data_IF_033722313126
#
_entry.id   IF_033722313126
#
_cell.length_a   1.000
_cell.length_b   1.000
_cell.length_c   1.000
_cell.angle_alpha   90.00
_cell.angle_beta   90.00
_cell.angle_gamma   90.00
#
_symmetry.space_group_name_H-M   'P 1'
#
loop_
_entity.id
_entity.type
_entity.pdbx_description
1 polymer ?
#
# COMPACT_ATOMS: atom_id res chain seq x y z
N UNK A 1 9.86 44.25 62.19
CA UNK A 1 9.86 43.26 62.39
C UNK A 1 8.77 42.84 60.53
N UNK A 2 8.80 43.57 59.85
CA UNK A 2 7.85 44.37 58.36
C UNK A 2 8.85 43.82 57.13
N UNK A 3 10.25 44.00 57.44
CA UNK A 3 11.28 44.56 55.88
C UNK A 3 11.61 42.56 55.71
N UNK A 4 11.71 41.86 56.56
CA UNK A 4 12.01 40.75 56.39
C UNK A 4 11.17 39.79 55.80
N UNK A 5 9.61 39.97 55.51
CA UNK A 5 8.68 38.83 55.07
C UNK A 5 8.83 39.49 53.64
N UNK A 6 9.24 40.68 53.10
CA UNK A 6 9.67 41.07 51.38
C UNK A 6 10.44 40.32 50.90
N UNK A 7 11.47 40.57 51.99
CA UNK A 7 13.19 39.37 51.00
C UNK A 7 12.54 37.72 50.89
N UNK A 8 11.96 37.12 52.01
CA UNK A 8 11.65 35.87 51.29
C UNK A 8 10.15 35.43 50.65
N UNK A 9 9.39 36.23 50.24
CA UNK A 9 8.11 36.36 49.07
C UNK A 9 8.95 36.83 47.98
N UNK A 10 9.96 37.43 47.39
CA UNK A 10 11.05 37.81 46.55
C UNK A 10 11.55 36.92 45.85
N UNK A 11 12.12 35.86 46.70
CA UNK A 11 12.95 34.71 46.60
C UNK A 11 11.99 33.29 46.25
N UNK A 12 11.19 33.75 46.89
CA UNK A 12 10.00 32.39 46.39
C UNK A 12 9.34 32.56 44.60
N UNK A 13 9.44 33.85 44.42
CA UNK A 13 8.50 33.80 42.95
C UNK A 13 9.85 33.76 42.05
N UNK A 14 11.08 33.77 42.00
CA UNK A 14 12.20 33.23 41.21
C UNK A 14 12.12 31.96 40.84
N UNK A 15 11.54 31.30 41.92
CA UNK A 15 11.97 29.78 41.27
C UNK A 15 10.82 29.32 39.94
N UNK A 16 9.57 30.01 39.55
CA UNK A 16 9.07 29.64 38.73
C UNK A 16 9.18 29.72 37.36
N UNK A 17 10.70 30.12 36.41
CA UNK A 17 10.62 30.49 35.53
C UNK A 17 12.07 29.72 34.62
N UNK A 18 11.91 28.73 34.60
CA UNK A 18 12.68 27.63 33.85
C UNK A 18 11.99 26.04 33.70
N UNK A 19 10.84 26.05 32.98
CA UNK A 19 10.86 24.36 32.85
C UNK A 19 10.54 24.51 30.89
N UNK A 20 11.02 24.92 30.07
CA UNK A 20 10.71 24.71 28.99
C UNK A 20 12.30 23.97 28.29
N UNK A 21 11.73 22.83 28.71
CA UNK A 21 12.59 21.77 27.87
C UNK A 21 12.96 22.06 26.59
N UNK A 22 14.33 22.48 26.08
CA UNK A 22 14.11 23.17 24.70
C UNK A 22 15.00 21.67 24.56
N UNK A 23 14.25 20.80 24.15
CA UNK A 23 14.48 19.07 23.18
C UNK A 23 15.63 20.16 22.00
N UNK A 24 16.76 19.97 21.92
CA UNK A 24 18.18 20.09 20.96
C UNK A 24 17.54 19.54 20.12
N UNK A 25 16.94 20.01 18.55
CA UNK A 25 17.10 19.58 17.46
C UNK A 25 18.09 18.12 16.84
N UNK A 26 18.78 18.21 17.60
CA UNK A 26 19.53 16.55 17.42
C UNK A 26 19.69 15.59 18.02
N UNK A 27 18.74 16.14 19.73
CA UNK A 27 18.03 14.75 20.22
C UNK A 27 16.55 14.19 20.06
N UNK A 28 16.03 14.59 18.90
CA UNK A 28 15.03 13.50 18.37
C UNK A 28 16.07 12.58 17.58
N UNK A 29 16.30 11.64 18.41
CA UNK A 29 16.18 10.21 18.04
C UNK A 29 14.81 9.85 18.24
N UNK A 30 14.78 10.10 16.39
CA UNK A 30 13.70 8.51 15.62
C UNK A 30 13.74 7.06 16.79
N UNK A 31 13.44 6.93 17.62
CA UNK A 31 13.71 5.84 18.69
C UNK A 31 13.60 4.40 17.21
N UNK A 32 13.09 5.08 15.91
CA UNK A 32 13.76 3.89 14.73
C UNK A 32 14.56 4.08 13.51
N UNK A 33 15.26 5.42 14.01
CA UNK A 33 16.28 5.71 12.83
C UNK A 33 17.66 4.60 12.80
N UNK A 34 17.36 3.91 12.08
CA UNK A 34 18.15 3.02 11.61
C UNK A 34 17.90 1.92 11.86
N UNK A 35 16.33 1.65 12.01
CA UNK A 35 15.40 0.44 11.74
C UNK A 35 14.21 0.94 10.46
N UNK A 36 14.13 -0.45 9.22
CA UNK A 36 13.01 0.16 8.41
C UNK A 36 11.81 0.69 9.04
N UNK A 37 10.55 1.00 8.94
CA UNK A 37 9.30 1.69 9.04
C UNK A 37 8.49 0.18 9.81
N UNK A 38 8.09 0.43 11.01
CA UNK A 38 7.79 -1.20 11.75
C UNK A 38 6.48 -0.87 11.82
N UNK A 39 5.69 0.45 10.71
CA UNK A 39 4.19 0.36 11.32
C UNK A 39 3.37 -0.17 10.08
N UNK A 40 2.11 -0.08 10.75
CA UNK A 40 0.96 -0.35 9.65
C UNK A 40 1.15 -0.19 8.20
N UNK A 41 1.57 -1.04 6.20
CA UNK A 41 1.33 -0.29 5.64
C UNK A 41 0.11 -0.39 5.24
N UNK A 42 -0.57 0.47 4.15
CA UNK A 42 -1.90 0.13 3.19
C UNK A 42 -1.86 -0.25 2.24
N UNK A 43 -2.76 -0.97 1.32
CA UNK A 43 -2.42 -1.60 -0.13
C UNK A 43 -4.00 -1.17 -0.60
N UNK A 44 -4.03 -0.39 -1.41
CA UNK A 44 -5.03 0.57 -2.16
C UNK A 44 -5.25 -0.67 -3.57
N UNK A 45 -6.36 -1.48 -3.52
CA UNK A 45 -5.82 -1.85 -4.70
C UNK A 45 -7.32 -1.42 -5.69
N UNK A 46 -7.10 -0.55 -6.73
CA UNK A 46 -7.99 0.20 -7.63
C UNK A 46 -8.17 -0.98 -9.13
N UNK A 47 -9.29 -1.09 -9.37
CA UNK A 47 -10.24 -1.41 -9.94
C UNK A 47 -10.24 -0.71 -11.22
N UNK A 48 -9.93 -1.02 -12.51
CA UNK A 48 -10.00 0.17 -13.26
C UNK A 48 -9.61 -0.23 -15.07
N UNK A 49 -9.48 0.27 -15.46
CA UNK A 49 -9.48 0.40 -17.20
C UNK A 49 -9.69 1.78 -18.24
N UNK A 50 -8.92 1.61 -19.45
CA UNK A 50 -8.69 2.38 -20.19
C UNK A 50 -9.94 3.24 -20.74
N UNK A 51 -10.68 2.43 -20.82
CA UNK A 51 -12.21 3.26 -21.36
C UNK A 51 -13.15 3.58 -20.34
N UNK A 52 -12.32 3.20 -19.00
CA UNK A 52 -13.50 4.13 -18.36
C UNK A 52 -13.24 5.56 -17.86
N UNK A 53 -13.90 6.35 -18.09
CA UNK A 53 -13.79 7.86 -18.19
C UNK A 53 -13.29 8.80 -16.99
N UNK A 54 -13.68 7.99 -15.57
CA UNK A 54 -12.95 8.86 -14.31
C UNK A 54 -12.53 8.15 -13.71
N UNK A 55 -11.82 6.71 -14.29
CA UNK A 55 -10.39 6.14 -13.61
C UNK A 55 -9.21 6.95 -13.67
N UNK A 56 -9.11 8.05 -14.34
CA UNK A 56 -7.94 8.77 -14.08
C UNK A 56 -8.17 10.01 -12.98
N UNK A 57 -9.54 10.41 -12.37
CA UNK A 57 -9.50 10.56 -11.03
C UNK A 57 -9.17 10.07 -9.71
N UNK A 58 -9.31 8.81 -10.09
CA UNK A 58 -9.32 7.55 -9.20
C UNK A 58 -7.57 7.55 -9.04
N UNK A 59 -6.99 7.04 -10.19
CA UNK A 59 -5.41 7.26 -10.24
C UNK A 59 -5.05 8.38 -9.80
N UNK A 60 -5.53 9.60 -9.80
CA UNK A 60 -4.74 10.92 -9.40
C UNK A 60 -4.99 10.94 -8.13
N UNK A 61 -5.88 10.29 -7.52
CA UNK A 61 -6.34 10.31 -5.90
C UNK A 61 -5.39 9.23 -5.34
N UNK A 62 -4.82 8.35 -5.92
CA UNK A 62 -3.85 7.52 -5.17
C UNK A 62 -2.54 7.85 -5.17
N UNK A 63 -2.06 8.67 -6.38
CA UNK A 63 -1.62 9.29 -6.33
C UNK A 63 -1.04 10.07 -5.11
N UNK A 64 -1.81 11.07 -5.16
CA UNK A 64 -1.59 12.03 -4.03
C UNK A 64 -1.70 11.27 -2.37
N UNK A 65 -2.30 10.68 -2.39
CA UNK A 65 -2.64 9.65 -1.10
C UNK A 65 -1.33 8.88 -0.90
N UNK A 66 -0.47 8.74 -2.11
CA UNK A 66 0.67 8.32 -1.64
C UNK A 66 2.28 9.30 -1.70
N UNK A 67 1.79 10.48 -2.07
CA UNK A 67 2.56 11.75 -1.82
C UNK A 67 2.89 11.87 -0.70
N UNK A 68 1.10 11.51 -0.06
CA UNK A 68 0.93 12.56 1.67
C UNK A 68 1.51 11.17 2.49
N UNK A 69 1.66 9.77 2.02
CA UNK A 69 2.25 8.90 2.90
C UNK A 69 3.12 8.06 2.29
N UNK A 70 4.33 8.60 1.74
CA UNK A 70 5.40 8.08 0.92
C UNK A 70 5.98 6.98 1.56
N UNK A 71 6.03 5.96 1.18
CA UNK A 71 6.73 4.61 1.52
C UNK A 71 5.50 3.08 2.25
N UNK A 72 4.38 4.39 2.79
CA UNK A 72 3.41 3.42 3.34
C UNK A 72 2.19 3.72 3.15
N UNK A 73 1.69 3.93 1.85
CA UNK A 73 0.49 3.75 1.26
C UNK A 73 1.29 3.03 -0.26
N UNK A 74 0.49 1.99 -0.98
CA UNK A 74 0.67 0.82 -1.94
C UNK A 74 -0.23 0.84 -2.93
N UNK A 75 -0.33 1.08 -4.23
CA UNK A 75 -0.72 1.17 -5.11
C UNK A 75 -1.12 -0.19 -5.79
N UNK A 76 -2.04 -0.90 -6.24
CA UNK A 76 -2.53 -1.89 -7.39
C UNK A 76 -3.24 -1.36 -8.14
N UNK A 77 -2.98 -1.21 -9.58
CA UNK A 77 -4.16 -0.77 -10.51
C UNK A 77 -4.94 -2.38 -11.11
N UNK A 78 -5.55 -2.63 -10.92
CA UNK A 78 -6.40 -3.88 -11.61
C UNK A 78 -7.60 -3.58 -12.93
N UNK A 79 -6.74 -3.68 -14.05
CA UNK A 79 -7.67 -3.36 -14.87
C UNK A 79 -8.60 -4.93 -15.46
N UNK A 80 -9.83 -4.38 -15.30
CA UNK A 80 -10.54 -5.92 -15.09
C UNK A 80 -11.93 -5.33 -16.27
N UNK A 81 -12.47 -6.68 -16.62
CA UNK A 81 -14.05 -6.12 -16.86
C UNK A 81 -13.88 -5.97 -18.70
N UNK A 82 -15.29 -5.31 -18.92
CA UNK A 82 -14.92 -4.49 -20.27
C UNK A 82 -14.17 -3.07 -20.19
N UNK A 83 -13.90 -2.61 -19.23
CA UNK A 83 -13.22 -1.05 -19.18
C UNK A 83 -12.08 -1.69 -19.75
N UNK A 84 -11.09 -2.60 -19.19
CA UNK A 84 -10.01 -2.86 -19.73
C UNK A 84 -9.69 -4.29 -20.78
N UNK A 85 -11.32 -4.73 -21.48
CA UNK A 85 -11.07 -5.26 -22.56
C UNK A 85 -10.64 -4.29 -24.12
N UNK A 86 -9.60 -5.31 -24.52
CA UNK A 86 -9.03 -4.27 -25.89
C UNK A 86 -10.28 -4.55 -26.85
N UNK A 87 -10.25 -3.44 -27.57
CA UNK A 87 -10.76 -2.70 -29.13
C UNK A 87 -11.07 -1.68 -29.25
N UNK A 88 -10.68 -1.59 -30.81
CA UNK A 88 -10.80 -0.28 -31.41
C UNK A 88 -9.60 0.15 -31.40
N UNK A 89 -9.14 1.50 -30.96
CA UNK A 89 -8.02 1.75 -30.76
C UNK A 89 -6.93 1.69 -29.72
N UNK A 90 -8.26 0.65 -28.86
CA UNK A 90 -7.26 0.05 -27.39
C UNK A 90 -6.42 -1.30 -28.08
N UNK A 91 -5.71 -1.37 -28.23
CA UNK A 91 -4.88 -2.44 -28.65
C UNK A 91 -4.59 -3.76 -27.33
N UNK A 92 -3.62 -2.87 -26.32
CA UNK A 92 -3.13 -3.43 -25.16
C UNK A 92 -3.97 -4.14 -24.46
N UNK A 93 -3.70 -5.79 -24.01
CA UNK A 93 -4.20 -5.82 -22.71
C UNK A 93 -3.50 -5.67 -21.49
N UNK A 94 -4.16 -5.02 -20.45
CA UNK A 94 -3.59 -4.80 -19.10
C UNK A 94 -4.20 -5.54 -18.19
N UNK A 95 -5.20 -6.64 -18.64
CA UNK A 95 -5.78 -7.73 -17.84
C UNK A 95 -4.79 -8.45 -17.59
N UNK A 96 -5.11 -9.08 -16.33
CA UNK A 96 -4.36 -10.47 -16.30
C UNK A 96 -5.42 -11.42 -15.74
N UNK A 97 -5.47 -12.84 -15.71
CA UNK A 97 -6.23 -14.11 -15.19
C UNK A 97 -6.60 -13.46 -13.83
N UNK A 98 -5.92 -13.13 -12.60
CA UNK A 98 -5.79 -13.07 -11.44
C UNK A 98 -6.32 -11.95 -11.26
N UNK A 99 -6.01 -10.39 -11.63
CA UNK A 99 -6.85 -9.72 -11.85
C UNK A 99 -8.36 -9.76 -11.94
N UNK A 100 -9.00 -10.55 -13.07
CA UNK A 100 -10.28 -10.97 -13.03
C UNK A 100 -10.67 -11.36 -12.15
N UNK A 101 -10.16 -12.43 -11.49
CA UNK A 101 -10.54 -13.60 -10.68
C UNK A 101 -10.93 -12.51 -9.36
N UNK A 102 -9.71 -11.91 -8.92
CA UNK A 102 -10.18 -10.79 -7.96
C UNK A 102 -11.55 -9.63 -8.42
N UNK A 103 -11.46 -9.49 -9.39
CA UNK A 103 -12.43 -8.43 -9.95
C UNK A 103 -13.96 -9.31 -9.66
N UNK A 104 -14.51 -10.75 -10.47
CA UNK A 104 -15.43 -11.12 -9.90
C UNK A 104 -15.57 -11.77 -8.70
N UNK A 105 -14.89 -11.85 -7.66
CA UNK A 105 -14.84 -12.48 -6.38
C UNK A 105 -15.77 -10.89 -5.86
N UNK A 106 -15.26 -9.85 -5.79
CA UNK A 106 -15.59 -8.88 -5.17
C UNK A 106 -16.32 -8.23 -5.53
N UNK A 107 -16.76 -8.59 -6.86
CA UNK A 107 -17.88 -7.98 -7.74
C UNK A 107 -18.52 -6.75 -7.58
N UNK A 108 -17.26 -5.48 -8.00
CA UNK A 108 -17.70 -4.04 -8.20
C UNK A 108 -18.49 -4.06 -9.28
N UNK A 109 -19.94 -3.30 -9.20
CA UNK A 109 -20.77 -2.73 -10.18
C UNK A 109 -20.36 -1.84 -11.25
N UNK A 110 -19.09 -1.18 -10.70
CA UNK A 110 -18.90 -0.41 -11.88
C UNK A 110 -17.45 0.28 -11.41
N UNK A 111 -16.43 1.05 -12.18
CA UNK A 111 -15.36 1.59 -12.47
C UNK A 111 -14.93 3.18 -12.37
N UNK A 112 -14.46 4.21 -11.28
CA UNK A 112 -13.65 3.43 -11.10
C UNK A 112 -14.27 2.73 -9.28
N UNK A 113 -13.56 2.15 -8.43
CA UNK A 113 -14.42 1.90 -7.60
C UNK A 113 -12.56 0.35 -6.72
N UNK A 114 -12.69 1.26 -5.71
CA UNK A 114 -11.28 0.23 -5.18
C UNK A 114 -11.56 -0.28 -3.52
N UNK A 115 -10.58 -1.01 -2.94
CA UNK A 115 -10.33 -1.48 -1.34
C UNK A 115 -8.75 -1.04 -0.69
N UNK A 116 -9.48 -0.31 -0.08
CA UNK A 116 -7.99 0.00 1.67
C UNK A 116 -7.89 -1.08 1.85
N UNK A 117 -7.02 -2.02 2.08
CA UNK A 117 -6.44 -3.24 2.95
C UNK A 117 -8.07 -4.56 2.91
N UNK A 118 -8.71 -4.16 2.05
CA UNK A 118 -9.90 -4.65 1.98
C UNK A 118 -10.53 -5.07 3.18
N UNK A 119 -10.67 -3.88 4.26
CA UNK A 119 -11.23 -3.26 5.49
C UNK A 119 -12.58 -3.35 5.26
N UNK A 120 -13.56 -3.91 5.69
CA UNK A 120 -15.08 -3.80 6.02
C UNK A 120 -15.90 -5.25 4.99
N UNK A 121 -14.70 -6.32 4.11
CA UNK A 121 -15.95 -7.43 3.40
C UNK A 121 -16.15 -8.22 4.74
N UNK A 122 -17.45 -8.80 4.61
CA UNK A 122 -17.63 -8.81 3.15
C UNK A 122 -18.77 -7.56 2.71
N UNK A 123 -18.86 -7.23 3.24
CA UNK A 123 -20.33 -6.05 3.41
C UNK A 123 -19.72 -4.70 3.13
N UNK A 124 -19.04 -3.91 3.17
CA UNK A 124 -18.15 -2.35 2.62
C UNK A 124 -17.11 -2.20 2.37
N UNK A 125 -16.37 -3.49 1.87
CA UNK A 125 -15.35 -3.42 1.26
C UNK A 125 -14.83 -2.88 0.10
N UNK A 126 -15.58 -2.61 -0.84
CA UNK A 126 -15.73 -1.51 -2.14
C UNK A 126 -16.21 -0.02 -1.89
N UNK A 127 -14.83 0.82 -2.13
CA UNK A 127 -14.97 2.19 -1.52
C UNK A 127 -14.44 3.36 -3.02
N UNK A 128 -15.94 3.74 -2.80
CA UNK A 128 -15.31 5.79 -4.15
C UNK A 128 -13.72 5.75 -3.92
N UNK A 129 -13.00 6.32 -4.43
CA UNK A 129 -11.89 6.76 -4.47
C UNK A 129 -11.76 8.14 -3.64
N UNK A 130 -12.82 8.64 -3.59
CA UNK A 130 -12.78 10.24 -2.72
C UNK A 130 -12.69 9.32 -1.06
N UNK A 131 -13.21 8.07 -0.31
CA UNK A 131 -13.22 7.83 0.88
C UNK A 131 -11.66 7.18 1.27
N UNK A 132 -10.90 6.78 0.00
CA UNK A 132 -9.27 6.08 0.13
C UNK A 132 -8.69 7.06 1.15
N UNK A 133 -8.33 8.31 0.83
CA UNK A 133 -7.21 8.80 1.73
C UNK A 133 -7.91 9.17 2.78
N UNK A 134 -8.85 8.95 3.65
CA UNK A 134 -9.71 8.80 4.82
C UNK A 134 -9.35 7.65 5.24
N UNK A 135 -9.37 5.85 4.53
CA UNK A 135 -9.95 5.26 5.01
C UNK A 135 -7.85 4.50 5.29
N UNK A 136 -7.20 5.18 4.44
CA UNK A 136 -6.21 4.59 4.53
C UNK A 136 -5.38 5.47 5.59
N UNK A 137 -5.44 6.79 5.81
CA UNK A 137 -5.35 7.47 6.83
C UNK A 137 -5.36 6.62 8.63
N UNK A 138 -6.57 6.46 8.72
CA UNK A 138 -7.27 5.54 9.65
C UNK A 138 -6.43 3.94 9.52
N UNK A 139 -6.10 3.32 8.70
CA UNK A 139 -5.34 2.36 8.98
C UNK A 139 -4.27 2.08 9.47
N UNK A 140 -3.29 3.24 8.49
CA UNK A 140 -1.92 3.70 9.07
C UNK A 140 -1.95 3.91 10.96
N UNK A 141 -2.99 4.20 11.27
CA UNK A 141 -2.75 4.62 13.16
C UNK A 141 -3.33 3.50 13.45
N UNK A 142 -2.94 2.34 12.75
CA UNK A 142 -2.95 1.16 13.42
C UNK A 142 -1.89 0.23 13.73
N UNK A 143 -1.46 -0.26 14.72
CA UNK A 143 -0.34 -1.16 15.21
C UNK A 143 -0.57 -2.15 14.61
N UNK A 144 1.22 -2.54 13.81
CA UNK A 144 0.98 -3.89 12.74
C UNK A 144 1.14 -4.70 13.31
N UNK A 145 0.70 -6.21 13.34
CA UNK A 145 0.40 -7.35 13.93
C UNK A 145 1.58 -8.32 13.14
N UNK A 146 2.31 -7.95 12.08
CA UNK A 146 2.90 -8.35 10.74
C UNK A 146 3.86 -8.11 10.40
N UNK A 147 5.25 -8.16 10.43
CA UNK A 147 6.44 -7.65 9.93
C UNK A 147 6.82 -8.19 8.63
N UNK A 148 6.76 -7.60 8.09
CA UNK A 148 7.26 -8.23 6.14
C UNK A 148 8.22 -7.15 5.58
N UNK A 149 8.81 -8.12 5.05
CA UNK A 149 10.39 -7.23 4.09
C UNK A 149 10.30 -8.26 2.82
N UNK A 150 10.94 -7.74 1.92
CA UNK A 150 11.30 -8.32 0.40
C UNK A 150 12.42 -8.28 0.37
N UNK A 151 13.30 -8.80 0.03
CA UNK A 151 14.40 -9.12 -1.18
C UNK A 151 14.15 -9.65 -2.41
N UNK A 152 14.86 -9.42 -3.34
CA UNK A 152 14.87 -10.09 -4.91
C UNK A 152 16.65 -10.18 -5.36
N UNK A 153 16.78 -11.09 -5.87
CA UNK A 153 17.65 -11.74 -6.08
C UNK A 153 17.51 -12.95 -7.43
N UNK A 154 18.37 -12.24 -8.64
CA UNK A 154 18.61 -14.21 -9.89
C UNK A 154 17.02 -13.79 -10.53
N UNK A 155 16.19 -12.93 -10.32
CA UNK A 155 14.32 -13.26 -10.11
C UNK A 155 13.70 -14.96 -9.71
N UNK A 156 14.17 -14.28 -8.28
CA UNK A 156 13.50 -14.86 -6.81
C UNK A 156 13.27 -14.16 -5.95
N UNK A 157 12.20 -13.83 -5.86
CA UNK A 157 11.84 -12.89 -5.09
C UNK A 157 11.90 -13.71 -3.49
N UNK A 158 12.07 -13.48 -2.71
CA UNK A 158 12.61 -13.91 -0.82
C UNK A 158 11.54 -12.58 -0.52
N UNK A 159 10.45 -13.59 0.54
CA UNK A 159 9.22 -12.43 1.52
C UNK A 159 9.90 -13.45 2.74
N UNK A 160 9.95 -12.36 3.88
CA UNK A 160 10.24 -12.72 4.98
C UNK A 160 9.03 -11.96 6.02
N UNK A 161 8.35 -13.02 6.83
CA UNK A 161 7.60 -12.37 7.36
C UNK A 161 7.52 -13.40 8.95
N UNK A 162 7.19 -12.05 9.99
CA UNK A 162 6.88 -12.91 11.21
C UNK A 162 5.60 -12.22 12.25
N UNK A 163 5.10 -12.50 13.02
CA UNK A 163 4.05 -12.37 13.56
C UNK A 163 4.89 -11.33 14.65
N UNK A 164 3.97 -10.17 14.84
CA UNK A 164 4.33 -8.99 15.99
C UNK A 164 3.28 -9.48 17.23
N UNK A 165 2.20 -9.87 17.09
CA UNK A 165 1.27 -10.09 18.12
C UNK A 165 0.31 -11.27 18.20
N UNK A 166 0.02 -12.32 18.88
CA UNK A 166 -0.67 -13.50 19.19
C UNK A 166 -1.58 -13.37 18.56
N UNK A 167 -2.20 -14.43 17.15
CA UNK A 167 -3.38 -14.50 16.93
C UNK A 167 -3.49 -15.63 16.11
N UNK A 168 -4.39 -16.48 15.82
CA UNK A 168 -4.93 -17.79 15.17
C UNK A 168 -5.48 -17.73 13.68
N UNK A 169 -5.29 -16.50 13.18
CA UNK A 169 -5.78 -16.06 12.04
C UNK A 169 -5.04 -17.15 10.95
N UNK A 170 -6.23 -17.47 9.98
CA UNK A 170 -5.56 -18.57 8.68
C UNK A 170 -4.46 -17.36 7.99
N UNK A 171 -3.80 -17.34 7.83
CA UNK A 171 -2.95 -16.47 6.87
C UNK A 171 -2.39 -16.51 5.70
N UNK A 172 -3.03 -16.02 4.98
CA UNK A 172 -2.28 -15.61 3.46
C UNK A 172 -1.56 -15.09 2.83
N UNK A 173 -0.66 -15.69 2.10
CA UNK A 173 0.78 -14.35 1.64
C UNK A 173 0.64 -14.42 -0.36
N UNK A 174 0.26 -12.95 -0.73
CA UNK A 174 0.48 -12.96 -1.82
C UNK A 174 1.49 -12.02 -2.45
N UNK A 175 1.81 -12.28 -3.51
CA UNK A 175 3.23 -11.70 -4.39
C UNK A 175 3.17 -11.49 -5.54
N UNK A 176 3.24 -10.54 -6.12
CA UNK A 176 2.78 -9.73 -7.47
C UNK A 176 3.94 -8.94 -7.94
N UNK A 177 3.08 -8.80 -9.21
CA UNK A 177 4.53 -7.61 -9.84
C UNK A 177 3.64 -6.76 -10.69
N UNK A 178 3.85 -5.62 -10.37
CA UNK A 178 3.07 -4.45 -10.83
C UNK A 178 4.06 -3.57 -12.18
N UNK A 179 3.77 -3.10 -12.50
CA UNK A 179 4.80 -1.79 -13.77
C UNK A 179 4.03 -0.36 -13.87
N UNK A 180 5.21 0.67 -13.44
CA UNK A 180 4.87 1.88 -13.61
C UNK A 180 5.19 2.15 -14.95
N UNK A 181 4.53 3.46 -15.22
CA UNK A 181 5.24 4.58 -16.47
C UNK A 181 4.99 3.82 -17.90
N UNK A 182 4.09 3.49 -18.16
CA UNK A 182 3.19 2.49 -19.15
C UNK A 182 2.30 3.64 -20.16
N UNK A 183 3.58 3.94 -21.27
CA UNK A 183 2.53 4.91 -22.09
C UNK A 183 1.24 3.73 -22.82
N UNK A 184 0.23 4.52 -22.76
CA UNK A 184 -0.85 4.14 -24.22
C UNK A 184 -2.22 4.84 -23.28
N UNK A 185 -3.01 4.26 -24.80
CA UNK A 185 -4.35 5.30 -24.73
C UNK A 185 -5.01 4.96 -23.26
N UNK A 186 -6.05 5.99 -22.71
CA UNK A 186 -6.90 6.54 -21.87
C UNK A 186 -7.97 7.13 -22.35
N UNK A 187 -8.92 6.62 -21.52
CA UNK A 187 -10.46 7.66 -22.10
C UNK A 187 -10.63 8.72 -20.46
N UNK A 188 -10.46 9.90 -20.57
CA UNK A 188 -10.22 11.17 -19.71
C UNK A 188 -11.45 11.86 -19.96
N UNK A 189 -12.10 12.06 -19.08
CA UNK A 189 -13.30 12.82 -18.80
C UNK A 189 -14.37 12.86 -20.37
N UNK A 190 -14.28 11.70 -20.94
CA UNK A 190 -14.53 11.40 -22.30
C UNK A 190 -14.12 11.62 -23.66
N UNK A 191 -12.49 12.23 -23.28
CA UNK A 191 -11.35 12.62 -24.29
C UNK A 191 -10.98 11.21 -24.44
N UNK A 192 -10.29 10.95 -25.25
CA UNK A 192 -8.99 10.22 -26.10
C UNK A 192 -7.91 10.94 -25.70
N UNK A 193 -7.17 10.25 -24.98
CA UNK A 193 -5.49 10.93 -24.12
C UNK A 193 -4.45 9.62 -25.24
N UNK A 194 -4.04 10.16 -26.01
CA UNK A 194 -3.19 9.50 -26.79
C UNK A 194 -1.89 8.46 -25.70
N UNK A 195 -1.25 9.53 -25.25
CA UNK A 195 -0.48 9.04 -24.57
C UNK A 195 -0.23 9.10 -22.60
N UNK A 196 -1.08 8.33 -22.29
CA UNK A 196 -1.74 8.95 -21.06
C UNK A 196 -0.20 7.58 -20.23
N UNK A 197 -0.20 8.00 -18.81
CA UNK A 197 0.81 7.53 -18.06
C UNK A 197 0.28 6.06 -17.47
N UNK A 198 0.09 5.18 -17.66
CA UNK A 198 -0.87 4.34 -16.50
C UNK A 198 1.11 3.57 -15.44
N UNK A 199 0.18 3.40 -14.66
CA UNK A 199 0.95 3.51 -13.21
C UNK A 199 0.45 2.28 -12.61
N UNK A 200 1.37 1.51 -11.40
CA UNK A 200 0.86 0.74 -10.44
C UNK A 200 0.01 -0.36 -11.55
N UNK A 201 0.36 -0.56 -12.15
CA UNK A 201 -0.59 -1.94 -13.26
C UNK A 201 -0.03 -3.18 -12.81
N UNK A 202 -1.26 -3.92 -12.34
CA UNK A 202 -0.97 -5.67 -11.91
C UNK A 202 -0.57 -6.25 -13.16
N UNK A 203 0.73 -6.64 -13.07
CA UNK A 203 1.22 -7.48 -14.30
C UNK A 203 0.96 -8.77 -14.31
N UNK A 204 1.28 -9.26 -12.95
CA UNK A 204 1.15 -11.23 -12.49
C UNK A 204 1.03 -10.95 -11.30
N UNK A 205 0.39 -11.92 -10.71
CA UNK A 205 0.36 -12.43 -9.47
C UNK A 205 1.11 -13.93 -9.42
N UNK A 206 2.40 -13.90 -8.77
CA UNK A 206 3.11 -15.12 -8.99
C UNK A 206 2.61 -16.32 -8.40
N UNK A 207 1.98 -15.57 -7.32
CA UNK A 207 1.47 -17.27 -6.61
C UNK A 207 -0.20 -17.63 -6.47
N UNK A 208 -0.66 -17.09 -7.56
CA UNK A 208 -2.13 -17.06 -7.56
C UNK A 208 -2.78 -16.01 -6.96
N UNK A 209 -4.09 -15.92 -7.60
CA UNK A 209 -4.80 -14.71 -7.39
C UNK A 209 -5.42 -14.31 -5.47
N UNK A 210 -4.91 -15.67 -5.35
CA UNK A 210 -5.18 -15.77 -3.68
C UNK A 210 -4.51 -16.23 -2.74
N UNK A 211 -2.85 -16.00 -3.56
CA UNK A 211 -1.72 -16.31 -2.86
C UNK A 211 -1.29 -17.96 -2.04
N UNK A 212 -0.64 -18.39 -1.50
CA UNK A 212 -0.27 -19.41 -0.48
C UNK A 212 -0.64 -19.39 0.86
N UNK A 213 -1.11 -20.33 1.44
CA UNK A 213 -0.98 -20.54 3.29
C UNK A 213 0.12 -20.29 3.67
N UNK A 214 0.49 -19.50 4.60
CA UNK A 214 1.57 -19.31 5.49
C UNK A 214 1.75 -19.66 7.11
N UNK A 215 2.67 -19.72 7.88
CA UNK A 215 2.56 -20.11 9.29
C UNK A 215 3.37 -18.94 9.47
N UNK A 216 3.16 -18.26 10.78
CA UNK A 216 3.73 -17.16 10.88
C UNK A 216 3.61 -17.75 12.52
N UNK A 217 5.03 -17.19 13.33
CA UNK A 217 5.67 -17.01 14.31
C UNK A 217 6.21 -15.75 14.96
N UNK A 218 6.85 -15.79 16.42
CA UNK A 218 7.33 -14.25 16.51
C UNK A 218 8.97 -14.73 15.76
N UNK A 219 9.09 -16.04 15.27
CA UNK A 219 10.01 -16.19 14.36
C UNK A 219 10.24 -15.53 12.87
N UNK A 220 10.97 -15.04 12.31
CA UNK A 220 11.19 -14.69 11.27
C UNK A 220 10.79 -16.35 10.40
N UNK A 221 9.92 -16.36 9.40
CA UNK A 221 10.31 -17.26 8.10
C UNK A 221 10.03 -16.52 6.75
N UNK A 222 10.71 -17.29 5.85
CA UNK A 222 11.17 -16.69 5.08
C UNK A 222 10.25 -17.67 3.36
N UNK A 223 9.51 -16.95 2.51
CA UNK A 223 9.04 -17.71 1.64
C UNK A 223 9.51 -17.24 0.56
N UNK A 224 9.87 -18.04 -0.83
CA UNK A 224 10.73 -17.79 -2.17
C UNK A 224 10.03 -18.02 -3.28
N UNK A 225 10.10 -17.59 -4.18
CA UNK A 225 9.10 -17.50 -5.29
C UNK A 225 10.02 -17.45 -6.09
N UNK A 226 10.34 -18.20 -7.44
CA UNK A 226 10.88 -17.75 -8.87
C UNK A 226 9.79 -17.18 -10.22
N UNK A 227 10.52 -15.93 -10.65
CA UNK A 227 9.79 -15.18 -11.39
C UNK A 227 10.06 -14.81 -13.01
N UNK A 228 9.14 -14.45 -14.31
CA UNK A 228 9.92 -14.54 -15.09
C UNK A 228 9.25 -13.04 -15.25
N UNK A 229 10.10 -12.18 -15.92
CA UNK A 229 9.29 -10.71 -16.56
C UNK A 229 9.01 -11.17 -18.03
N UNK A 230 8.02 -10.60 -18.84
CA UNK A 230 8.24 -10.53 -20.05
C UNK A 230 8.70 -9.41 -20.83
N UNK A 231 8.96 -9.87 -22.19
CA UNK A 231 9.77 -8.89 -22.86
C UNK A 231 9.44 -7.78 -23.52
N UNK A 232 7.80 -7.63 -23.28
CA UNK A 232 7.09 -6.17 -23.17
C UNK A 232 7.22 -5.22 -22.05
N UNK A 233 7.54 -5.92 -20.76
CA UNK A 233 7.75 -5.49 -19.79
C UNK A 233 8.71 -4.69 -19.74
N UNK A 234 9.28 -3.20 -19.30
CA UNK A 234 10.16 -2.28 -18.03
C UNK A 234 10.73 -2.94 -17.42
N UNK A 235 12.06 -3.92 -17.15
CA UNK A 235 12.19 -4.22 -16.02
C UNK A 235 12.35 -2.99 -15.09
N UNK A 236 13.05 -1.45 -15.08
CA UNK A 236 12.99 -0.53 -14.38
C UNK A 236 11.84 0.22 -13.89
N UNK A 237 10.48 -0.46 -14.41
CA UNK A 237 9.70 0.04 -14.31
C UNK A 237 8.65 -0.84 -13.04
N UNK A 238 9.61 -1.81 -12.91
CA UNK A 238 8.85 -2.90 -12.49
C UNK A 238 8.74 -3.23 -10.70
N UNK A 239 7.88 -3.45 -10.36
CA UNK A 239 8.17 -3.27 -8.75
C UNK A 239 7.36 -4.66 -8.48
N UNK A 240 8.11 -5.54 -6.86
CA UNK A 240 7.10 -6.51 -6.68
C UNK A 240 6.73 -6.05 -4.99
N UNK A 241 5.34 -6.17 -4.96
CA UNK A 241 4.54 -6.35 -4.13
C UNK A 241 3.91 -7.57 -3.39
N UNK A 242 3.86 -7.53 -2.02
CA UNK A 242 3.88 -8.45 -1.30
C UNK A 242 3.20 -8.18 -0.08
N UNK A 243 1.58 -8.80 0.13
CA UNK A 243 0.88 -8.53 0.89
C UNK A 243 0.44 -9.80 1.84
N UNK A 244 0.24 -9.74 3.46
CA UNK A 244 -0.29 -10.79 3.73
C UNK A 244 -1.71 -10.84 4.33
N UNK A 245 -3.04 -11.32 4.38
CA UNK A 245 -4.15 -10.98 5.04
C UNK A 245 -4.76 -12.24 5.45
N UNK A 246 -5.36 -12.12 6.20
CA UNK A 246 -6.59 -13.12 7.00
C UNK A 246 -7.61 -13.28 5.93
N UNK A 247 -7.42 -14.93 5.59
CA UNK A 247 -8.13 -15.82 4.51
C UNK A 247 -9.42 -15.54 5.52
N UNK A 248 -9.45 -15.29 6.76
CA UNK A 248 -11.18 -15.06 7.06
C UNK A 248 -12.17 -14.44 6.82
N UNK A 249 -11.68 -12.78 6.86
CA UNK A 249 -12.35 -11.82 6.67
C UNK A 249 -11.60 -11.15 5.04
N UNK A 250 -10.74 -11.42 4.68
CA UNK A 250 -9.74 -10.71 3.55
C UNK A 250 -9.07 -9.63 4.04
N UNK A 251 -9.06 -9.00 5.18
CA UNK A 251 -8.28 -7.97 5.43
C UNK A 251 -6.89 -8.32 5.34
N UNK A 252 -6.16 -7.41 4.90
CA UNK A 252 -4.87 -7.03 4.61
C UNK A 252 -4.74 -6.80 5.65
N UNK A 253 -3.29 -7.35 6.31
CA UNK A 253 -2.68 -7.35 7.46
C UNK A 253 -1.31 -6.36 7.66
N UNK A 254 -0.63 -6.91 6.39
CA UNK A 254 0.97 -5.66 6.09
C UNK A 254 0.74 -6.08 4.42
N UNK A 255 1.88 -5.01 3.93
CA UNK A 255 2.13 -4.93 2.68
C UNK A 255 3.47 -4.53 2.86
N UNK A 256 4.13 -4.60 1.39
CA UNK A 256 5.78 -4.11 1.28
C UNK A 256 5.71 -4.16 -0.29
N UNK A 257 6.73 -2.87 -1.20
CA UNK A 257 6.77 -3.11 -2.23
C UNK A 257 8.32 -2.84 -2.36
N UNK A 258 8.74 -3.43 -3.23
CA UNK A 258 9.84 -3.41 -3.70
C UNK A 258 10.42 -3.07 -4.85
N UNK A 259 11.39 -2.14 -5.37
CA UNK A 259 11.56 -1.97 -6.85
C UNK A 259 12.80 -3.37 -7.24
N UNK A 260 12.67 -3.28 -8.48
CA UNK A 260 13.01 -4.49 -9.15
C UNK A 260 14.41 -3.57 -10.06
N UNK A 261 15.34 -4.02 -9.67
CA UNK A 261 16.92 -3.40 -9.74
C UNK A 261 17.82 -4.40 -10.65
N UNK A 262 18.44 -3.49 -11.49
CA UNK A 262 19.09 -4.47 -12.80
C UNK A 262 20.40 -5.53 -11.78
#
# INVERSE_FOLDING_TARGET
>A
MKKTYYLFLSLFILSLTFSCDVIEKDNFTDPNAGFPWLGKKVLIEDFTGFKCTNCPDASAELHKIEELYPDKVIGIAIHAGSFAEPSGVFVTDFRTNEGNEITDFFGPEGFPIGMVNRQGYPDNVLLSYTDWASQAGEQLLQAPTIELSISEENNTVSVQARRLSESNNSLKLVVCITEDGIIDKQIDGGELIEEYEHNHVLRKVINGAWGSNIQLSSTSSTYSYDYTLENSWVRSNCNIVAFVYDNSNKEILQVEKIHITD
#
